data_IF_863505813437
#
_entry.id   IF_863505813437
#
_cell.length_a   1.000
_cell.length_b   1.000
_cell.length_c   1.000
_cell.angle_alpha   90.00
_cell.angle_beta   90.00
_cell.angle_gamma   90.00
#
_symmetry.space_group_name_H-M   'P 1'
#
loop_
_entity.id
_entity.type
_entity.pdbx_description
1 polymer ?
#
# COMPACT_ATOMS: atom_id res chain seq x y z
N UNK A 1 9.14 -34.63 -12.07
CA UNK A 1 10.84 -34.82 -12.15
C UNK A 1 10.81 -34.16 -13.76
N UNK A 2 11.55 -32.71 -14.03
CA UNK A 2 12.27 -32.12 -13.30
C UNK A 2 12.16 -30.77 -13.84
N UNK A 3 12.04 -29.81 -13.63
CA UNK A 3 12.49 -28.24 -13.14
C UNK A 3 13.00 -27.99 -14.21
N UNK A 4 12.45 -26.59 -14.30
CA UNK A 4 13.45 -25.07 -14.88
C UNK A 4 13.07 -24.22 -14.68
N UNK A 5 13.75 -23.19 -14.39
CA UNK A 5 13.46 -21.83 -14.20
C UNK A 5 13.35 -21.10 -13.15
N UNK A 6 13.33 -20.67 -12.42
CA UNK A 6 13.79 -19.17 -11.74
C UNK A 6 14.83 -19.15 -11.03
N UNK A 7 15.73 -18.08 -11.91
CA UNK A 7 17.04 -18.01 -11.24
C UNK A 7 16.94 -17.35 -9.68
N UNK A 8 17.76 -17.77 -9.17
CA UNK A 8 17.67 -17.28 -7.55
C UNK A 8 18.68 -16.16 -7.40
N UNK A 9 17.70 -15.19 -6.78
CA UNK A 9 18.78 -14.21 -5.80
C UNK A 9 20.02 -14.63 -4.75
N UNK A 10 21.17 -14.60 -5.32
CA UNK A 10 22.24 -14.56 -4.96
C UNK A 10 22.72 -14.00 -3.31
N UNK A 11 22.31 -14.14 -1.83
CA UNK A 11 22.17 -13.57 -1.28
C UNK A 11 23.84 -14.48 -0.98
N UNK A 12 24.69 -13.51 -0.67
CA UNK A 12 25.94 -13.72 0.17
C UNK A 12 26.55 -14.06 1.66
N UNK A 13 27.01 -14.61 2.27
CA UNK A 13 27.67 -14.36 3.70
C UNK A 13 29.27 -13.43 3.41
N UNK A 14 29.38 -11.91 3.70
CA UNK A 14 30.66 -11.57 3.65
C UNK A 14 31.29 -12.14 4.61
N UNK A 15 32.83 -12.74 4.35
CA UNK A 15 33.98 -12.95 5.30
C UNK A 15 34.54 -11.68 6.00
N UNK A 16 33.89 -10.53 6.00
CA UNK A 16 34.80 -9.56 6.83
C UNK A 16 34.04 -8.36 6.21
N UNK A 17 33.72 -7.71 6.89
CA UNK A 17 32.92 -5.93 7.21
C UNK A 17 33.90 -5.23 7.85
N UNK A 18 34.96 -4.50 7.18
CA UNK A 18 35.95 -2.83 8.33
C UNK A 18 34.67 -2.32 8.04
N UNK A 19 34.68 -1.30 9.77
CA UNK A 19 33.75 -0.37 10.13
C UNK A 19 35.16 0.56 10.36
N UNK A 20 34.55 2.07 10.76
CA UNK A 20 35.65 3.12 11.05
C UNK A 20 35.95 3.20 12.58
N UNK A 21 36.81 3.46 12.56
CA UNK A 21 37.35 3.11 14.40
C UNK A 21 37.15 4.50 15.08
N UNK A 22 36.37 4.62 16.00
CA UNK A 22 36.29 5.21 17.10
C UNK A 22 35.39 5.63 18.44
N UNK A 23 34.23 5.09 18.06
CA UNK A 23 33.14 4.95 18.58
C UNK A 23 32.03 3.90 18.37
N UNK A 24 31.39 3.15 19.15
CA UNK A 24 30.56 2.25 19.05
C UNK A 24 30.52 1.29 17.30
N UNK A 25 31.47 1.01 17.45
CA UNK A 25 32.01 0.23 15.69
C UNK A 25 30.75 -0.28 14.81
N UNK A 26 29.62 -0.15 14.75
CA UNK A 26 28.62 -0.49 14.22
C UNK A 26 27.60 0.16 12.84
N UNK A 27 28.17 1.31 12.57
CA UNK A 27 27.28 2.29 11.80
C UNK A 27 27.90 3.17 10.28
N UNK A 28 29.09 2.15 10.03
CA UNK A 28 29.48 3.12 8.66
C UNK A 28 30.35 2.20 8.44
N UNK A 29 30.25 1.41 7.28
CA UNK A 29 31.00 0.27 6.95
C UNK A 29 31.57 1.00 5.67
N UNK A 30 33.16 0.57 5.65
CA UNK A 30 34.11 1.41 4.75
C UNK A 30 34.84 0.22 3.59
N UNK A 31 34.52 -1.07 3.54
CA UNK A 31 34.96 -1.98 3.03
C UNK A 31 34.06 -3.45 3.37
N UNK A 32 33.88 -4.08 2.76
CA UNK A 32 33.77 -5.38 2.44
C UNK A 32 34.19 -6.22 1.86
N UNK A 33 34.24 -7.71 2.36
CA UNK A 33 35.02 -8.87 1.55
C UNK A 33 33.80 -9.86 1.04
N UNK A 34 33.68 -9.77 -0.05
CA UNK A 34 33.11 -10.72 -0.50
C UNK A 34 33.64 -11.90 -1.87
N UNK A 35 32.88 -12.84 -2.29
CA UNK A 35 34.23 -13.85 -2.89
C UNK A 35 35.75 -13.56 -3.09
N UNK A 36 36.44 -13.55 -1.49
CA UNK A 36 37.56 -13.65 -1.59
C UNK A 36 38.57 -12.35 -2.53
N UNK A 37 37.59 -11.03 -2.30
CA UNK A 37 38.10 -9.99 -2.87
C UNK A 37 37.47 -8.73 -1.98
N UNK A 38 38.65 -7.88 -1.13
CA UNK A 38 38.05 -6.87 -0.98
C UNK A 38 37.27 -5.37 -1.46
N UNK A 39 36.58 -4.90 -1.08
CA UNK A 39 35.10 -3.57 -1.79
C UNK A 39 36.08 -2.68 -0.69
N UNK A 40 36.24 -1.21 -1.35
CA UNK A 40 36.36 -0.33 -0.49
C UNK A 40 34.80 -0.14 -1.11
N UNK A 41 34.16 0.66 -0.03
CA UNK A 41 32.76 1.51 -0.06
C UNK A 41 33.52 3.14 -0.15
N UNK A 42 33.07 3.54 -1.31
CA UNK A 42 32.99 5.20 -1.81
C UNK A 42 32.51 6.00 -1.42
N UNK A 43 31.64 5.10 -1.18
CA UNK A 43 29.59 5.96 -1.02
C UNK A 43 28.78 5.10 -0.32
N UNK A 44 28.01 5.77 0.33
CA UNK A 44 26.74 5.23 1.26
C UNK A 44 25.41 6.08 1.00
N UNK A 45 24.95 6.02 -0.57
CA UNK A 45 23.87 6.38 -0.62
C UNK A 45 22.52 6.71 0.36
N UNK A 46 22.48 5.53 0.85
CA UNK A 46 21.25 5.29 1.57
C UNK A 46 21.30 4.43 3.02
N UNK A 47 20.70 4.49 4.54
CA UNK A 47 20.23 3.35 5.29
C UNK A 47 19.35 3.91 5.81
N UNK A 48 18.81 2.52 6.24
CA UNK A 48 17.65 2.16 6.76
C UNK A 48 17.61 0.75 8.01
N UNK A 49 16.54 1.26 8.57
CA UNK A 49 16.42 -0.26 9.67
C UNK A 49 15.03 -0.46 9.57
N UNK A 50 15.42 -1.84 10.11
CA UNK A 50 13.96 -2.86 10.44
C UNK A 50 13.98 -2.84 11.66
N UNK A 51 12.82 -3.02 12.39
CA UNK A 51 12.19 -3.40 13.68
C UNK A 51 12.87 -1.61 14.51
N UNK A 52 11.07 -1.79 16.01
CA UNK A 52 11.21 -0.58 16.34
C UNK A 52 11.14 -0.94 17.86
N UNK A 53 10.96 -0.04 18.92
CA UNK A 53 11.55 0.29 20.29
C UNK A 53 10.04 -0.12 21.26
N UNK A 54 9.32 -1.21 20.62
CA UNK A 54 7.84 -1.83 21.12
C UNK A 54 7.91 -3.19 20.51
N UNK A 55 8.63 -3.82 19.48
CA UNK A 55 8.15 -5.19 18.92
C UNK A 55 9.59 -5.93 19.38
N UNK A 56 9.32 -7.23 19.36
CA UNK A 56 10.09 -8.31 19.50
C UNK A 56 10.89 -9.25 18.80
N UNK A 57 10.76 -7.91 17.46
CA UNK A 57 11.88 -8.10 16.48
C UNK A 57 13.21 -7.50 16.60
N UNK A 58 14.73 -8.65 16.26
CA UNK A 58 15.43 -8.28 16.01
C UNK A 58 15.53 -6.75 15.27
N UNK A 59 16.44 -5.54 15.69
CA UNK A 59 16.84 -4.56 15.46
C UNK A 59 17.98 -5.33 13.30
N UNK A 60 17.08 -4.50 12.88
CA UNK A 60 18.48 -5.02 11.33
C UNK A 60 18.74 -3.71 10.75
N UNK A 61 19.77 -3.67 10.32
CA UNK A 61 20.18 -2.72 9.49
C UNK A 61 20.54 -2.82 8.36
N UNK A 62 20.49 -1.80 7.29
CA UNK A 62 20.87 -2.00 6.00
C UNK A 62 21.17 -0.93 6.00
N UNK A 63 22.65 -0.86 4.45
CA UNK A 63 23.29 0.19 4.17
C UNK A 63 23.40 -0.03 2.31
N UNK A 64 22.65 0.81 1.88
CA UNK A 64 22.81 0.90 0.44
C UNK A 64 24.53 1.18 0.03
N UNK A 65 25.48 0.70 -0.48
CA UNK A 65 26.66 1.23 -0.52
C UNK A 65 27.11 0.62 -1.99
N UNK A 66 27.87 2.44 -2.43
CA UNK A 66 28.59 2.30 -3.59
C UNK A 66 30.42 1.81 -3.68
N UNK A 67 30.83 0.90 -4.27
CA UNK A 67 32.45 1.05 -4.40
C UNK A 67 32.47 2.01 -5.44
N UNK A 68 34.14 1.84 -4.85
CA UNK A 68 35.17 2.76 -6.34
C UNK A 68 35.13 2.44 -7.83
N UNK A 69 34.65 1.05 -7.86
CA UNK A 69 34.65 0.54 -9.38
C UNK A 69 32.93 0.83 -9.48
N UNK A 70 31.82 1.86 -8.88
CA UNK A 70 31.05 2.10 -9.08
C UNK A 70 29.80 1.04 -8.74
N UNK A 71 29.81 -0.11 -8.39
CA UNK A 71 29.27 -1.33 -7.94
C UNK A 71 28.50 -0.72 -7.00
N UNK A 72 27.27 -1.52 -7.10
CA UNK A 72 26.42 -1.14 -5.85
C UNK A 72 26.13 -2.77 -4.86
N UNK A 73 25.97 -2.45 -4.08
CA UNK A 73 25.96 -3.70 -2.95
C UNK A 73 24.79 -3.27 -1.48
N UNK A 74 23.91 -4.03 -1.54
CA UNK A 74 23.42 -3.63 -0.14
C UNK A 74 23.75 -4.82 0.97
N UNK A 75 24.44 -4.06 2.07
CA UNK A 75 24.70 -4.63 3.24
C UNK A 75 23.88 -4.77 3.96
N UNK A 76 23.32 -5.94 5.29
CA UNK A 76 22.90 -5.97 6.13
C UNK A 76 23.41 -6.48 7.43
N UNK A 77 23.19 -5.85 8.62
CA UNK A 77 23.64 -6.07 9.66
C UNK A 77 22.61 -6.66 10.61
N UNK A 78 22.60 -7.67 11.57
CA UNK A 78 21.53 -8.06 12.35
C UNK A 78 22.23 -7.52 13.89
N UNK A 79 22.00 -6.81 14.17
CA UNK A 79 22.73 -6.30 15.55
C UNK A 79 22.56 -7.32 16.92
N UNK A 80 21.43 -8.31 16.52
CA UNK A 80 21.45 -9.35 17.76
C UNK A 80 22.18 -10.68 17.86
N UNK A 81 22.66 -10.64 16.58
CA UNK A 81 23.53 -11.90 16.03
C UNK A 81 24.66 -11.54 15.67
N UNK A 82 25.21 -9.83 15.43
CA UNK A 82 26.75 -9.53 14.90
C UNK A 82 26.64 -9.91 13.36
N UNK A 83 25.49 -10.52 12.94
CA UNK A 83 26.18 -11.08 11.69
C UNK A 83 25.46 -10.08 10.30
N UNK A 84 26.97 -9.63 9.47
CA UNK A 84 26.70 -9.37 8.40
C UNK A 84 26.00 -10.34 7.65
N UNK A 85 25.44 -9.91 6.40
CA UNK A 85 25.11 -10.32 5.06
C UNK A 85 24.91 -9.66 3.68
N UNK A 86 25.80 -9.81 2.70
CA UNK A 86 25.96 -8.92 1.21
C UNK A 86 25.14 -9.25 0.46
N UNK A 87 24.25 -8.43 -0.55
CA UNK A 87 23.58 -8.66 -1.58
C UNK A 87 24.26 -7.85 -2.26
N UNK A 88 24.95 -8.27 -3.85
CA UNK A 88 25.06 -7.48 -5.36
C UNK A 88 23.94 -6.97 -5.87
N UNK A 89 23.97 -5.79 -5.71
CA UNK A 89 23.18 -5.03 -6.64
C UNK A 89 23.60 -4.40 -8.04
N UNK A 90 22.37 -5.16 -8.97
CA UNK A 90 23.04 -5.70 -9.77
C UNK A 90 23.26 -3.36 -10.72
N UNK A 91 24.50 -3.35 -10.92
CA UNK A 91 24.68 -2.07 -11.34
C UNK A 91 24.46 -1.58 -13.02
N UNK A 92 23.53 -1.30 -13.03
CA UNK A 92 23.13 -0.47 -14.34
C UNK A 92 23.68 0.82 -14.54
N UNK A 93 24.85 0.61 -15.14
CA UNK A 93 25.68 1.22 -15.90
C UNK A 93 24.77 2.81 -16.74
N UNK A 94 25.20 3.84 -16.41
CA UNK A 94 24.34 5.23 -16.84
C UNK A 94 24.02 5.20 -18.69
N UNK A 95 23.18 5.34 -18.84
CA UNK A 95 22.73 5.67 -20.63
C UNK A 95 21.30 5.41 -20.79
N UNK A 96 20.64 6.75 -20.05
CA UNK A 96 18.98 6.80 -20.79
C UNK A 96 18.18 5.70 -20.29
N UNK A 97 17.15 6.13 -19.50
CA UNK A 97 15.77 5.78 -19.11
C UNK A 97 15.84 4.17 -18.44
N UNK A 98 15.01 4.33 -17.17
CA UNK A 98 14.36 3.62 -16.80
C UNK A 98 14.32 3.59 -15.12
N UNK A 99 13.93 4.24 -14.46
CA UNK A 99 13.78 4.89 -12.96
C UNK A 99 13.14 3.31 -12.27
N UNK A 100 13.77 2.35 -12.02
CA UNK A 100 12.83 1.07 -10.88
C UNK A 100 12.10 1.73 -9.92
N UNK A 101 10.86 1.79 -10.31
CA UNK A 101 10.11 2.25 -9.24
C UNK A 101 10.07 1.27 -8.29
N UNK A 102 10.54 2.34 -6.73
CA UNK A 102 10.62 1.39 -5.42
C UNK A 102 9.02 1.96 -5.52
N UNK A 103 8.27 0.70 -4.25
CA UNK A 103 7.20 0.85 -3.91
C UNK A 103 6.88 1.79 -2.99
N UNK A 104 5.92 2.61 -3.35
CA UNK A 104 5.47 3.76 -2.61
C UNK A 104 5.37 3.61 -1.27
N UNK A 105 5.43 4.29 -0.03
CA UNK A 105 5.56 4.08 1.55
C UNK A 105 4.43 4.72 1.24
N UNK A 106 3.39 4.00 2.73
CA UNK A 106 1.97 4.23 3.36
C UNK A 106 1.93 5.90 3.75
N UNK A 107 3.32 6.23 3.73
CA UNK A 107 3.31 7.93 5.30
C UNK A 107 3.52 8.94 3.42
N UNK A 108 4.06 8.57 2.41
CA UNK A 108 4.45 9.50 1.60
C UNK A 108 2.55 8.85 0.24
N UNK A 109 1.81 7.98 0.65
CA UNK A 109 0.13 8.03 0.27
C UNK A 109 -0.17 9.26 0.86
N UNK A 110 -0.11 8.86 2.12
CA UNK A 110 -0.86 10.04 3.35
C UNK A 110 -0.54 11.36 2.75
N UNK A 111 0.83 11.58 2.96
CA UNK A 111 1.23 13.37 2.44
C UNK A 111 0.64 13.70 1.16
N UNK A 112 0.60 12.77 0.42
CA UNK A 112 0.01 12.84 -0.68
C UNK A 112 -1.81 13.26 -0.54
N UNK A 113 -2.24 12.22 0.27
CA UNK A 113 -3.79 12.54 0.14
C UNK A 113 -4.10 14.33 1.09
N UNK A 114 -3.31 14.11 2.12
CA UNK A 114 -3.64 15.57 3.26
C UNK A 114 -3.18 16.43 2.17
N UNK A 115 -2.16 16.41 1.07
CA UNK A 115 -1.99 17.59 0.56
C UNK A 115 -2.83 17.97 -0.55
N UNK A 116 -3.88 17.49 -1.20
CA UNK A 116 -5.05 16.88 -2.18
C UNK A 116 -6.08 17.31 -1.35
N UNK A 117 -6.44 16.64 -0.76
CA UNK A 117 -7.99 16.51 0.55
C UNK A 117 -7.71 17.03 1.72
N UNK A 118 -8.42 18.24 1.81
CA UNK A 118 -8.70 19.09 3.42
C UNK A 118 -9.95 18.81 4.01
N UNK A 119 -11.58 17.72 3.29
CA UNK A 119 -12.27 17.85 3.81
C UNK A 119 -12.06 16.38 4.26
N UNK A 120 -12.63 16.37 6.19
CA UNK A 120 -12.63 15.42 7.11
C UNK A 120 -13.54 14.44 6.08
N UNK A 121 -14.39 14.56 5.72
CA UNK A 121 -15.25 13.32 4.83
C UNK A 121 -14.56 12.98 3.82
N UNK A 122 -13.76 13.12 2.78
CA UNK A 122 -12.87 12.35 1.87
C UNK A 122 -11.86 12.29 2.57
N UNK A 123 -10.75 12.43 3.56
CA UNK A 123 -10.23 11.81 4.36
C UNK A 123 -10.98 10.29 4.59
N UNK A 124 -11.85 10.70 5.71
CA UNK A 124 -12.81 9.34 6.03
C UNK A 124 -13.07 8.23 5.26
N UNK A 125 -13.27 8.98 4.01
CA UNK A 125 -13.38 8.06 3.17
C UNK A 125 -12.53 7.13 2.39
N UNK A 126 -11.27 8.03 2.37
CA UNK A 126 -10.04 7.11 1.32
C UNK A 126 -9.25 6.39 3.09
N UNK A 127 -9.75 6.63 4.06
CA UNK A 127 -9.27 5.29 5.23
C UNK A 127 -10.27 4.88 5.39
N UNK A 128 -11.05 4.85 5.03
CA UNK A 128 -12.75 3.38 5.20
C UNK A 128 -12.11 2.35 4.34
N UNK A 129 -11.87 3.09 2.46
CA UNK A 129 -11.34 2.37 1.43
C UNK A 129 -10.19 1.53 1.90
N UNK A 130 -8.76 2.33 2.70
CA UNK A 130 -7.42 2.00 2.44
C UNK A 130 -7.84 0.41 3.82
N UNK A 131 -8.64 0.91 4.59
CA UNK A 131 -8.60 -0.74 5.70
C UNK A 131 -9.58 -1.40 5.40
N UNK A 132 -10.44 -1.46 4.32
CA UNK A 132 -11.33 -2.51 3.83
C UNK A 132 -10.51 -3.33 2.50
N UNK A 133 -9.36 -2.08 1.97
CA UNK A 133 -8.50 -3.02 0.82
C UNK A 133 -7.42 -3.94 1.59
N UNK A 134 -6.88 -3.41 2.88
CA UNK A 134 -6.08 -4.20 3.43
C UNK A 134 -7.24 -5.59 4.31
N UNK A 135 -8.08 -5.28 4.72
CA UNK A 135 -8.83 -6.71 5.15
C UNK A 135 -9.27 -7.39 4.36
N UNK A 136 -9.56 -6.95 2.88
CA UNK A 136 -9.50 -8.11 1.78
C UNK A 136 -8.39 -8.97 1.34
N UNK A 137 -6.81 -7.85 1.36
CA UNK A 137 -6.12 -8.31 0.91
C UNK A 137 -5.40 -9.32 1.80
N UNK A 138 -5.21 -9.41 3.53
CA UNK A 138 -5.38 -10.44 4.07
C UNK A 138 -6.02 -11.77 4.05
N UNK A 139 -7.73 -11.64 3.67
CA UNK A 139 -8.38 -13.11 3.15
C UNK A 139 -7.82 -13.42 2.14
N UNK A 140 -7.62 -12.57 0.92
CA UNK A 140 -7.17 -13.44 -0.24
C UNK A 140 -5.75 -13.74 -0.30
N UNK A 141 -4.69 -13.60 1.05
CA UNK A 141 -3.52 -13.66 1.31
C UNK A 141 -2.42 -12.81 0.01
N UNK A 142 -2.96 -11.77 0.11
CA UNK A 142 -2.18 -11.10 -0.58
C UNK A 142 -1.23 -9.57 0.38
N UNK A 143 -0.60 -8.64 -0.41
CA UNK A 143 0.41 -7.72 0.47
C UNK A 143 -0.99 -6.75 0.59
N UNK A 144 -1.19 -6.56 2.16
CA UNK A 144 -1.91 -5.73 2.47
C UNK A 144 -1.85 -4.02 2.72
N UNK A 145 -0.36 -4.23 2.35
CA UNK A 145 0.48 -2.77 2.71
C UNK A 145 0.09 -1.88 1.04
N UNK A 146 0.67 -3.05 -0.02
CA UNK A 146 0.08 -2.17 -1.80
C UNK A 146 -1.47 -2.09 -1.41
N UNK A 147 -2.28 -3.15 -1.26
CA UNK A 147 -3.82 -2.93 -1.62
C UNK A 147 -4.25 -1.65 -0.69
N UNK A 148 -3.65 -1.65 0.35
CA UNK A 148 -3.91 -0.45 1.84
C UNK A 148 -3.65 0.98 1.02
N UNK A 149 -2.13 1.17 0.13
CA UNK A 149 -1.49 2.24 -0.07
C UNK A 149 -2.72 2.66 -1.12
N UNK A 150 -2.83 1.43 -2.16
CA UNK A 150 -3.87 1.65 -3.19
C UNK A 150 -5.37 2.50 -3.17
N UNK A 151 -5.90 1.89 -2.07
CA UNK A 151 -7.16 2.51 -1.53
C UNK A 151 -7.24 3.67 -0.93
N UNK A 152 -6.24 4.43 -0.40
CA UNK A 152 -5.98 5.47 0.44
C UNK A 152 -5.82 6.32 -0.79
N UNK A 153 -5.19 6.34 -2.11
CA UNK A 153 -4.86 7.35 -2.78
C UNK A 153 -5.91 7.28 -3.85
N UNK A 154 -7.05 6.43 -4.34
CA UNK A 154 -7.89 6.05 -5.05
C UNK A 154 -8.56 7.80 -5.79
N UNK A 155 -9.06 8.85 -4.94
CA UNK A 155 -9.84 9.69 -4.98
C UNK A 155 -8.73 11.06 -4.59
N UNK A 156 -7.41 11.14 -5.36
CA UNK A 156 -6.70 12.23 -4.67
C UNK A 156 -6.78 13.53 -5.15
N UNK A 157 -7.64 13.00 -6.36
CA UNK A 157 -7.67 14.74 -7.56
C UNK A 157 -9.54 14.79 -7.15
N UNK A 158 -10.31 14.45 -5.97
CA UNK A 158 -12.05 14.24 -5.98
C UNK A 158 -12.58 16.22 -5.51
N UNK A 159 -11.70 16.40 -4.30
CA UNK A 159 -11.92 17.88 -3.69
C UNK A 159 -11.59 18.83 -4.88
N UNK A 160 -10.40 18.51 -5.66
CA UNK A 160 -10.10 19.60 -6.36
C UNK A 160 -10.60 19.82 -7.88
N UNK A 161 -11.01 18.19 -8.23
CA UNK A 161 -10.99 18.05 -9.63
C UNK A 161 -11.85 17.46 -9.98
N UNK A 162 -13.26 17.46 -8.88
CA UNK A 162 -14.56 16.00 -9.46
C UNK A 162 -14.47 15.67 -11.10
N UNK A 163 -14.59 16.81 -11.90
CA UNK A 163 -14.12 16.67 -13.33
C UNK A 163 -13.96 15.78 -14.38
N UNK A 164 -12.83 16.21 -13.15
CA UNK A 164 -11.45 15.37 -14.16
C UNK A 164 -11.57 14.37 -12.96
N UNK A 165 -12.30 13.36 -12.15
CA UNK A 165 -11.55 12.39 -11.40
C UNK A 165 -11.09 10.92 -12.15
N UNK A 166 -10.25 10.39 -11.24
CA UNK A 166 -9.13 9.07 -12.30
C UNK A 166 -8.19 10.14 -13.03
N UNK A 167 -8.13 10.92 -13.84
CA UNK A 167 -7.35 11.42 -15.12
C UNK A 167 -6.45 12.40 -13.84
N UNK A 168 -6.95 13.21 -12.95
CA UNK A 168 -5.86 14.11 -12.93
C UNK A 168 -5.39 13.63 -11.79
N UNK A 169 -6.37 12.65 -10.65
CA UNK A 169 -4.88 11.26 -10.06
C UNK A 169 -3.76 10.46 -10.38
N UNK A 170 -3.87 10.25 -11.74
CA UNK A 170 -2.86 9.65 -12.42
C UNK A 170 -2.00 10.53 -12.83
N UNK A 171 -2.10 11.83 -13.34
CA UNK A 171 -1.03 12.47 -13.45
C UNK A 171 -0.29 13.30 -12.15
N UNK A 172 -1.13 13.18 -11.04
CA UNK A 172 -0.42 13.03 -9.88
C UNK A 172 0.15 12.32 -9.44
N UNK A 173 0.04 11.12 -9.07
CA UNK A 173 0.89 9.91 -9.22
C UNK A 173 1.82 9.91 -10.11
N UNK A 174 1.74 10.24 -11.61
CA UNK A 174 2.95 9.83 -12.63
C UNK A 174 4.01 10.92 -12.30
N UNK A 175 3.66 12.52 -11.74
CA UNK A 175 4.37 13.18 -11.34
C UNK A 175 5.15 12.84 -10.26
N UNK A 176 4.75 12.21 -9.16
CA UNK A 176 5.47 11.48 -8.27
C UNK A 176 6.18 10.45 -8.38
N UNK A 177 6.50 9.81 -9.63
CA UNK A 177 7.11 8.59 -10.19
C UNK A 177 6.07 7.43 -9.31
N UNK A 178 5.08 7.19 -9.02
CA UNK A 178 4.89 5.66 -9.03
C UNK A 178 4.92 4.97 -9.69
N UNK A 179 4.77 3.80 -9.47
CA UNK A 179 4.62 2.56 -10.35
C UNK A 179 3.16 2.88 -11.35
N UNK A 180 3.74 2.46 -12.86
CA UNK A 180 2.18 2.30 -13.68
C UNK A 180 1.58 1.29 -12.97
N UNK A 181 1.53 0.07 -13.19
CA UNK A 181 0.61 -0.62 -12.33
C UNK A 181 -0.09 -0.35 -10.82
N UNK A 182 0.44 0.61 -9.90
CA UNK A 182 0.00 1.29 -8.98
C UNK A 182 -1.33 2.52 -9.89
N UNK A 183 -0.84 2.93 -10.23
CA UNK A 183 -1.44 4.35 -11.09
C UNK A 183 -2.69 3.68 -12.13
N UNK A 184 -2.57 2.88 -12.43
CA UNK A 184 -3.60 1.67 -13.00
C UNK A 184 -4.37 1.37 -12.47
N UNK A 185 -4.09 0.75 -11.17
CA UNK A 185 -4.99 -0.06 -10.56
C UNK A 185 -5.82 0.71 -9.90
N UNK A 186 -5.34 2.08 -9.21
CA UNK A 186 -5.91 3.04 -8.69
C UNK A 186 -6.89 3.80 -9.95
N UNK A 187 -6.73 4.18 -10.87
CA UNK A 187 -7.78 4.84 -12.24
C UNK A 187 -8.54 3.78 -12.27
N UNK A 188 -8.70 2.33 -12.07
CA UNK A 188 -9.79 1.34 -12.80
C UNK A 188 -10.59 1.43 -12.17
N UNK A 189 -10.97 2.56 -10.88
CA UNK A 189 -11.88 2.20 -9.91
C UNK A 189 -12.93 3.28 -10.78
N UNK A 190 -12.49 4.40 -11.45
CA UNK A 190 -13.93 4.95 -12.70
C UNK A 190 -14.13 4.14 -13.81
N UNK A 191 -13.99 2.87 -13.88
CA UNK A 191 -14.28 2.18 -15.25
C UNK A 191 -16.02 2.38 -14.89
N UNK A 192 -16.40 2.50 -16.81
CA UNK A 192 -17.55 2.91 -16.72
C UNK A 192 -18.25 4.22 -16.27
N UNK A 193 -17.25 4.88 -15.76
CA UNK A 193 -18.01 6.37 -15.17
C UNK A 193 -17.21 7.19 -15.82
N UNK A 194 -15.94 7.67 -15.67
CA UNK A 194 -14.99 8.39 -15.91
C UNK A 194 -13.64 8.14 -16.78
N UNK A 195 -13.67 6.47 -16.77
CA UNK A 195 -13.04 6.17 -18.02
C UNK A 195 -13.02 5.00 -18.02
N UNK A 196 -12.16 4.00 -18.96
CA UNK A 196 -12.65 3.22 -19.49
C UNK A 196 -11.74 1.72 -19.18
N UNK A 197 -10.28 1.79 -18.33
CA UNK A 197 -9.84 1.32 -17.51
C UNK A 197 -10.01 0.43 -16.86
N UNK A 198 -10.95 -0.78 -17.58
CA UNK A 198 -11.06 -2.01 -16.52
C UNK A 198 -10.54 -2.77 -15.90
N UNK A 199 -11.22 -3.05 -14.63
CA UNK A 199 -10.44 -3.84 -13.46
C UNK A 199 -10.32 -5.07 -13.84
N UNK A 200 -8.94 -6.10 -13.87
CA UNK A 200 -8.36 -6.61 -14.29
C UNK A 200 -8.01 -7.72 -13.24
N UNK A 201 -7.30 -7.08 -12.49
CA UNK A 201 -6.55 -7.76 -10.90
C UNK A 201 -8.07 -8.34 -10.32
N UNK A 202 -7.46 -8.76 -9.09
CA UNK A 202 -8.41 -9.11 -8.02
C UNK A 202 -8.25 -7.76 -6.52
N UNK A 203 -7.20 -7.52 -6.70
CA UNK A 203 -7.19 -5.90 -6.16
C UNK A 203 -8.04 -5.21 -6.85
N UNK A 204 -7.78 -5.09 -8.43
CA UNK A 204 -8.91 -3.73 -9.08
C UNK A 204 -10.39 -3.94 -8.84
N UNK A 205 -10.62 -5.81 -9.15
CA UNK A 205 -11.99 -5.43 -8.58
C UNK A 205 -12.55 -5.76 -7.10
N UNK A 206 -11.97 -5.70 -6.26
CA UNK A 206 -11.93 -5.57 -5.55
C UNK A 206 -11.69 -4.02 -4.78
N UNK A 207 -11.19 -3.11 -5.67
CA UNK A 207 -11.52 -2.01 -5.20
C UNK A 207 -12.52 -0.91 -5.61
N UNK A 208 -12.25 -1.29 -7.40
CA UNK A 208 -13.74 -1.10 -7.85
C UNK A 208 -15.44 -1.57 -7.13
N UNK A 209 -15.37 -2.23 -6.50
CA UNK A 209 -16.79 -2.86 -5.74
C UNK A 209 -16.50 -2.28 -4.54
N UNK A 210 -15.84 -2.20 -3.24
CA UNK A 210 -15.83 -1.64 -2.31
C UNK A 210 -15.75 0.37 -2.13
N UNK A 211 -15.19 0.59 -3.20
CA UNK A 211 -14.84 2.02 -3.15
C UNK A 211 -16.80 2.77 -2.88
N UNK A 212 -17.55 2.34 -3.81
CA UNK A 212 -18.98 2.66 -3.25
C UNK A 212 -19.57 1.93 -2.56
N UNK A 213 -19.47 0.86 -1.78
CA UNK A 213 -19.79 0.09 -1.32
C UNK A 213 -19.83 0.88 0.79
N UNK A 214 -18.48 1.37 0.59
CA UNK A 214 -17.78 1.96 1.79
C UNK A 214 -18.72 3.18 2.33
N UNK A 215 -19.04 3.98 1.15
CA UNK A 215 -20.00 5.05 0.82
C UNK A 215 -21.54 5.04 1.61
N UNK A 216 -21.96 3.63 0.74
CA UNK A 216 -23.48 3.49 1.41
C UNK A 216 -23.26 2.96 2.69
N UNK A 217 -22.46 1.62 3.58
CA UNK A 217 -21.78 1.00 4.80
C UNK A 217 -22.02 2.52 5.79
N UNK A 218 -21.35 3.52 5.36
CA UNK A 218 -20.90 4.89 6.35
C UNK A 218 -22.27 5.42 6.54
N UNK A 219 -23.14 5.71 5.37
CA UNK A 219 -24.29 6.35 5.20
C UNK A 219 -25.32 5.92 6.35
N UNK A 220 -25.74 4.09 5.91
CA UNK A 220 -26.19 3.84 6.51
C UNK A 220 -26.23 3.97 8.51
N UNK A 221 -24.60 3.86 8.76
CA UNK A 221 -23.96 4.14 10.18
C UNK A 221 -24.51 5.37 10.61
N UNK A 222 -24.71 6.10 9.81
CA UNK A 222 -25.00 7.88 10.58
C UNK A 222 -26.23 8.17 10.68
N UNK A 223 -27.19 7.25 9.97
CA UNK A 223 -28.45 7.00 10.29
C UNK A 223 -29.12 6.24 11.11
N UNK A 224 -28.16 5.72 12.30
CA UNK A 224 -28.58 4.97 13.04
C UNK A 224 -28.49 5.82 14.63
N UNK A 225 -29.44 5.25 16.02
CA UNK A 225 -29.48 6.37 16.77
C UNK A 225 -27.77 5.93 17.59
N UNK A 226 -27.14 4.60 17.06
CA UNK A 226 -25.87 4.30 17.60
C UNK A 226 -24.58 5.64 16.98
N UNK A 227 -24.93 5.68 15.40
CA UNK A 227 -24.43 6.18 14.59
C UNK A 227 -23.24 5.27 14.46
N UNK A 228 -23.02 3.95 14.61
CA UNK A 228 -21.57 3.49 14.96
C UNK A 228 -21.52 2.35 13.80
N UNK A 229 -20.74 2.26 13.17
CA UNK A 229 -20.27 0.99 12.29
C UNK A 229 -20.41 -0.40 13.40
N UNK A 230 -19.40 -0.38 14.69
CA UNK A 230 -19.17 -1.35 15.45
C UNK A 230 -20.65 -2.54 15.50
N UNK A 231 -21.83 -1.78 15.73
CA UNK A 231 -22.82 -2.86 15.89
C UNK A 231 -23.36 -2.48 14.55
N UNK A 232 -22.93 -2.24 13.42
CA UNK A 232 -23.54 -2.43 12.38
C UNK A 232 -23.66 -4.01 11.96
N UNK A 233 -24.36 -4.43 11.37
CA UNK A 233 -24.76 -5.65 10.48
C UNK A 233 -25.73 -5.38 9.49
N UNK A 234 -24.97 -6.51 8.29
CA UNK A 234 -25.57 -6.40 6.67
C UNK A 234 -26.60 -6.43 6.26
N UNK A 235 -27.40 -7.07 7.57
CA UNK A 235 -28.82 -6.61 7.00
C UNK A 235 -29.27 -5.36 6.95
N UNK A 236 -29.23 -4.57 8.41
CA UNK A 236 -29.42 -3.36 8.02
C UNK A 236 -28.78 -2.43 7.12
N UNK A 237 -27.96 -2.85 6.12
CA UNK A 237 -27.22 -2.29 4.74
C UNK A 237 -28.36 -2.80 4.00
N UNK A 238 -28.37 -4.11 3.63
CA UNK A 238 -29.45 -4.59 2.82
C UNK A 238 -30.39 -4.10 2.80
N UNK A 239 -31.24 -3.33 3.95
CA UNK A 239 -32.10 -2.95 4.05
C UNK A 239 -32.19 -1.88 3.59
N UNK A 240 -31.62 -0.84 3.77
CA UNK A 240 -30.69 0.34 2.89
C UNK A 240 -30.57 0.27 1.51
N UNK A 241 -29.75 -0.84 1.31
CA UNK A 241 -29.41 -0.90 -0.65
C UNK A 241 -30.67 -0.66 -1.24
N UNK A 242 -31.90 -1.66 -0.97
CA UNK A 242 -33.25 -1.46 -1.64
C UNK A 242 -33.95 -0.29 -1.56
N UNK A 243 -34.04 0.72 -0.71
CA UNK A 243 -34.51 1.79 -1.04
C UNK A 243 -33.12 2.80 -2.20
N UNK A 244 -33.71 2.97 -3.23
CA UNK A 244 -32.54 3.37 -3.83
C UNK A 244 -32.74 4.86 -3.87
N UNK A 245 -33.86 5.64 -2.86
CA UNK A 245 -33.36 7.04 -2.51
C UNK A 245 -32.63 6.89 -1.58
N UNK A 246 -31.93 6.23 -0.45
CA UNK A 246 -31.47 6.92 0.17
C UNK A 246 -29.88 6.05 -0.44
N UNK A 247 -28.66 7.51 -0.23
CA UNK A 247 -27.54 7.07 -0.72
C UNK A 247 -27.67 7.25 -1.98
N UNK A 248 -28.30 8.42 -2.84
CA UNK A 248 -29.13 8.61 -3.64
C UNK A 248 -27.53 8.47 -4.86
N UNK A 249 -26.71 8.77 -4.61
CA UNK A 249 -25.20 8.68 -5.55
C UNK A 249 -24.54 7.77 -5.13
N UNK A 250 -25.21 6.53 -4.60
CA UNK A 250 -24.52 5.13 -5.23
C UNK A 250 -24.72 4.91 -5.93
N UNK A 251 -23.73 4.23 -6.62
CA UNK A 251 -23.89 3.74 -7.95
C UNK A 251 -24.12 1.83 -7.70
N UNK A 252 -25.34 1.58 -7.31
CA UNK A 252 -25.58 -0.03 -7.03
C UNK A 252 -25.38 -0.67 -8.44
N UNK A 253 -24.73 -0.22 -9.32
CA UNK A 253 -24.70 -1.06 -10.25
C UNK A 253 -23.78 -1.46 -10.38
N UNK A 254 -23.07 -0.55 -9.87
CA UNK A 254 -21.33 -0.77 -10.12
C UNK A 254 -21.05 -2.09 -9.17
N UNK A 255 -21.59 -1.39 -7.52
CA UNK A 255 -21.67 -2.62 -6.57
C UNK A 255 -21.78 -4.38 -7.05
N UNK A 256 -23.09 -4.44 -7.72
CA UNK A 256 -23.54 -5.44 -8.15
C UNK A 256 -22.43 -6.13 -9.25
N UNK A 257 -21.57 -4.88 -10.32
CA UNK A 257 -21.04 -5.64 -11.10
C UNK A 257 -19.45 -6.27 -10.97
N UNK A 258 -19.28 -5.33 -9.55
CA UNK A 258 -17.89 -5.70 -8.90
C UNK A 258 -18.39 -6.79 -7.84
N UNK A 259 -19.50 -7.45 -7.29
CA UNK A 259 -19.91 -8.81 -6.73
C UNK A 259 -19.52 -9.78 -7.21
N UNK A 260 -20.23 -9.49 -8.84
CA UNK A 260 -20.02 -10.47 -10.06
C UNK A 260 -18.72 -10.91 -10.43
N UNK A 261 -17.75 -9.62 -10.20
CA UNK A 261 -16.34 -10.21 -11.22
C UNK A 261 -15.36 -10.89 -9.77
N UNK A 262 -15.98 -10.84 -8.36
CA UNK A 262 -15.28 -11.32 -7.28
C UNK A 262 -15.70 -12.49 -6.48
N UNK A 263 -17.17 -13.00 -7.47
CA UNK A 263 -17.53 -14.57 -7.11
C UNK A 263 -18.56 -14.06 -5.98
N UNK A 264 -18.98 -12.76 -5.63
CA UNK A 264 -19.06 -12.66 -4.23
C UNK A 264 -20.57 -12.51 -3.42
N UNK A 265 -21.46 -12.71 -2.97
CA UNK A 265 -22.88 -12.63 -3.01
C UNK A 265 -22.58 -11.14 -2.20
N UNK A 266 -23.65 -9.97 -2.51
CA UNK A 266 -23.86 -8.93 -1.75
C UNK A 266 -23.88 -8.84 -0.35
N UNK A 267 -24.32 -9.84 0.30
CA UNK A 267 -24.63 -9.42 1.89
C UNK A 267 -22.71 -10.35 2.32
N UNK A 268 -22.64 -10.89 1.70
CA UNK A 268 -21.07 -11.01 1.77
C UNK A 268 -19.83 -10.11 1.79
N UNK A 269 -20.10 -9.54 0.74
CA UNK A 269 -19.45 -7.83 0.24
C UNK A 269 -19.75 -7.04 1.53
N UNK A 270 -20.89 -6.94 1.45
CA UNK A 270 -21.65 -6.19 2.70
C UNK A 270 -20.62 -6.15 4.00
N UNK A 271 -20.72 -7.22 4.28
CA UNK A 271 -20.20 -8.14 5.60
C UNK A 271 -18.51 -7.70 5.94
N UNK A 272 -18.24 -7.59 4.55
CA UNK A 272 -16.74 -7.81 4.53
C UNK A 272 -16.12 -6.25 4.83
N UNK A 273 -16.94 -5.50 3.80
CA UNK A 273 -17.15 -4.10 4.18
C UNK A 273 -17.22 -3.74 5.57
N UNK A 274 -17.75 -4.16 6.32
CA UNK A 274 -18.82 -3.60 7.20
C UNK A 274 -17.30 -4.00 8.49
N UNK A 275 -16.94 -5.02 8.20
CA UNK A 275 -15.95 -6.00 9.79
C UNK A 275 -14.25 -5.06 8.97
N UNK A 276 -14.03 -4.29 7.35
CA UNK A 276 -12.95 -4.12 7.36
C UNK A 276 -12.82 -2.48 7.63
N UNK A 277 -13.69 -2.03 7.91
CA UNK A 277 -14.59 -0.71 8.14
C UNK A 277 -14.07 -0.14 9.97
N UNK A 278 -14.23 -1.05 10.29
CA UNK A 278 -14.41 -1.41 11.97
C UNK A 278 -12.59 -0.83 12.67
N UNK A 279 -11.64 -1.40 12.21
CA UNK A 279 -10.87 -1.14 12.83
C UNK A 279 -9.79 0.41 12.66
N UNK A 280 -10.62 1.29 11.89
CA UNK A 280 -10.68 2.59 11.86
C UNK A 280 -11.71 3.38 12.19
N UNK A 281 -12.78 2.88 12.97
CA UNK A 281 -14.72 3.26 13.02
C UNK A 281 -14.16 5.06 14.26
N UNK A 282 -13.03 5.35 14.93
CA UNK A 282 -12.32 6.16 15.50
C UNK A 282 -12.33 7.46 14.54
N UNK A 283 -11.09 6.89 13.44
CA UNK A 283 -10.65 8.28 12.62
C UNK A 283 -11.59 8.27 11.74
N UNK A 284 -12.56 7.44 11.30
CA UNK A 284 -13.67 7.55 10.01
C UNK A 284 -14.67 8.28 10.66
N UNK A 285 -15.06 8.81 12.15
CA UNK A 285 -15.89 8.90 12.77
C UNK A 285 -16.99 8.35 13.05
N UNK A 286 -16.93 6.94 12.58
CA UNK A 286 -17.79 5.89 12.90
C UNK A 286 -18.18 4.91 14.06
N UNK A 287 -17.45 5.58 15.02
CA UNK A 287 -16.92 4.52 16.25
C UNK A 287 -18.29 5.35 16.87
N UNK A 288 -18.88 5.98 17.08
CA UNK A 288 -20.20 6.00 17.77
C UNK A 288 -20.71 6.41 18.84
N UNK A 289 -21.80 5.79 19.28
CA UNK A 289 -22.05 4.86 21.05
C UNK A 289 -22.26 4.16 20.59
N UNK A 290 -22.03 2.80 20.45
CA UNK A 290 -22.62 1.77 20.34
C UNK A 290 -22.85 1.25 22.03
N UNK A 291 -24.34 0.38 21.95
CA UNK A 291 -24.98 -0.43 22.75
C UNK A 291 -23.99 -1.39 23.52
#
# INVERSE_FOLDING_TARGET
MAENDFEADRIYRPSAVECYSGYKACERPVAFTCKGRRMEISEIPDRWYEGGLTSDKPVVNYFKVKTGEGRVFILRYAAQSDAWAVREHASTDIGGQAMSSSSPSRDHAWELLTRHNKSNGLIAHALAVESVMRHFAEQYGEDPDKWGIIGLVHDLDYEQYPDQHCHKTAEILRAEDWPEEYVRAVISHGYGIVNDVKPASLLEKTLYTIDELTGLVAAAALVRPSKSILDMKAKSVKKKWKDKRFAAGVNREIIEQGCRWLDMELSEAISQTIEGMKPVAEEIGLKGNPD
#
